data_IF_996461367906
#
_entry.id   IF_996461367906
#
_cell.length_a   1.000
_cell.length_b   1.000
_cell.length_c   1.000
_cell.angle_alpha   90.00
_cell.angle_beta   90.00
_cell.angle_gamma   90.00
#
_symmetry.space_group_name_H-M   'P 1'
#
loop_
_entity.id
_entity.type
_entity.pdbx_description
1 polymer ?
#
# COMPACT_ATOMS: atom_id res chain seq x y z
N UNK A 1 27.87 -8.36 -12.61
CA UNK A 1 27.05 -7.36 -12.84
C UNK A 1 27.99 -5.97 -12.39
N UNK A 2 28.39 -5.93 -11.37
CA UNK A 2 29.35 -4.48 -11.02
C UNK A 2 30.09 -3.79 -12.08
N UNK A 3 30.49 -4.22 -12.97
CA UNK A 3 31.04 -3.97 -13.95
C UNK A 3 30.55 -3.94 -15.00
N UNK A 4 29.30 -4.08 -15.26
CA UNK A 4 28.27 -4.08 -16.15
C UNK A 4 27.38 -2.46 -15.92
N UNK A 5 26.87 -2.09 -14.77
CA UNK A 5 26.31 -1.09 -14.03
C UNK A 5 26.93 0.10 -13.94
N UNK A 6 28.22 -0.08 -13.13
CA UNK A 6 28.68 1.05 -12.34
C UNK A 6 29.40 2.03 -13.40
N UNK A 7 29.94 1.40 -15.12
CA UNK A 7 30.68 2.77 -15.62
C UNK A 7 29.93 3.59 -15.97
N UNK A 8 28.51 3.42 -16.52
CA UNK A 8 27.94 4.12 -16.98
C UNK A 8 26.60 4.95 -16.12
N UNK A 9 26.50 4.43 -14.79
CA UNK A 9 25.46 4.67 -14.20
C UNK A 9 26.23 5.18 -12.98
N UNK A 10 27.41 5.06 -12.23
CA UNK A 10 27.77 5.71 -11.06
C UNK A 10 28.00 7.55 -11.24
N UNK A 11 27.94 7.96 -11.89
CA UNK A 11 27.97 9.25 -12.64
C UNK A 11 26.33 9.92 -11.91
N UNK A 12 24.97 9.16 -12.24
CA UNK A 12 23.84 10.06 -11.85
C UNK A 12 23.10 9.13 -10.55
N UNK A 13 23.98 7.65 -10.32
CA UNK A 13 23.42 6.76 -9.04
C UNK A 13 24.10 6.35 -7.93
N UNK A 14 23.68 6.68 -7.09
CA UNK A 14 23.85 5.66 -6.21
C UNK A 14 23.71 4.05 -5.94
N UNK A 15 24.49 3.33 -6.50
CA UNK A 15 24.53 1.73 -7.09
C UNK A 15 24.45 0.99 -5.58
N UNK A 16 23.44 0.52 -5.56
CA UNK A 16 23.35 -0.52 -4.32
C UNK A 16 23.24 -2.18 -4.90
N UNK A 17 23.80 -3.21 -4.36
CA UNK A 17 24.00 -4.40 -4.76
C UNK A 17 23.41 -5.03 -3.28
N UNK A 18 22.50 -5.38 -4.10
CA UNK A 18 21.50 -6.82 -2.79
C UNK A 18 22.64 -7.77 -2.54
N UNK A 19 23.11 -8.38 -2.91
CA UNK A 19 24.30 -9.84 -2.46
C UNK A 19 25.17 -9.26 -2.08
N UNK A 20 25.20 -7.65 -1.57
CA UNK A 20 26.87 -7.23 -0.97
C UNK A 20 26.38 -6.93 0.14
N UNK A 21 25.17 -7.19 0.69
CA UNK A 21 24.57 -6.14 1.79
C UNK A 21 24.69 -7.88 3.17
N UNK A 22 25.31 -7.18 4.00
CA UNK A 22 25.78 -8.35 5.00
C UNK A 22 25.45 -7.08 6.01
N UNK A 23 23.78 -7.29 6.74
CA UNK A 23 23.34 -6.72 7.60
C UNK A 23 22.76 -7.56 8.28
N UNK A 24 23.22 -7.72 9.82
CA UNK A 24 22.30 -8.51 10.60
C UNK A 24 21.27 -8.56 10.87
N UNK A 25 20.04 -8.98 11.11
CA UNK A 25 18.64 -9.12 10.77
C UNK A 25 17.83 -10.17 9.87
N UNK A 26 16.84 -9.74 9.43
CA UNK A 26 16.08 -10.82 8.84
C UNK A 26 15.86 -10.19 7.45
N UNK A 27 16.99 -10.70 6.77
CA UNK A 27 17.24 -10.94 5.23
C UNK A 27 16.10 -10.12 4.86
N UNK A 28 15.04 -10.60 4.66
CA UNK A 28 13.88 -10.39 3.88
C UNK A 28 13.47 -9.21 4.45
N UNK A 29 13.16 -8.49 5.12
CA UNK A 29 12.77 -6.98 6.03
C UNK A 29 13.63 -5.66 5.20
N UNK A 30 15.16 -6.35 4.85
CA UNK A 30 16.12 -4.94 4.19
C UNK A 30 15.67 -4.84 3.25
N UNK A 31 15.37 -6.22 2.42
CA UNK A 31 15.35 -6.54 0.68
C UNK A 31 14.04 -5.61 0.69
N UNK A 32 13.09 -6.15 1.40
CA UNK A 32 11.61 -5.34 1.19
C UNK A 32 11.78 -3.48 1.39
N UNK A 33 12.53 -3.10 2.47
CA UNK A 33 12.84 -1.67 2.57
C UNK A 33 13.28 -1.17 1.56
N UNK A 34 14.80 -1.99 0.98
CA UNK A 34 15.03 -1.33 -0.48
C UNK A 34 14.05 -1.05 -0.94
N UNK A 35 13.69 -2.50 -1.74
CA UNK A 35 13.04 -2.25 -3.01
C UNK A 35 11.96 -1.24 -3.03
N UNK A 36 11.29 -1.10 -1.80
CA UNK A 36 10.13 -0.10 -1.73
C UNK A 36 11.30 1.52 -1.65
N UNK A 37 12.33 1.79 -1.18
CA UNK A 37 12.85 3.19 -1.24
C UNK A 37 13.42 3.13 -2.47
N UNK A 38 14.32 1.88 -2.69
CA UNK A 38 15.25 2.68 -3.94
C UNK A 38 14.39 3.62 -5.03
N UNK A 39 14.81 4.46 -6.18
CA UNK A 39 13.82 5.35 -6.92
C UNK A 39 13.47 4.33 -8.20
N UNK A 40 15.00 3.39 -8.63
CA UNK A 40 15.25 2.28 -9.50
C UNK A 40 15.40 1.47 -8.80
N UNK A 41 15.10 0.13 -9.49
CA UNK A 41 16.06 -1.47 -9.66
C UNK A 41 16.18 -1.66 -10.65
N UNK A 42 17.40 -2.34 -10.49
CA UNK A 42 17.68 -3.31 -11.88
C UNK A 42 17.81 -4.66 -11.97
N UNK A 43 16.73 -5.48 -12.16
CA UNK A 43 16.56 -6.98 -11.71
C UNK A 43 17.10 -7.57 -12.60
N UNK A 44 18.14 -8.31 -12.19
CA UNK A 44 19.19 -9.64 -13.34
C UNK A 44 18.25 -11.03 -13.44
N UNK A 45 17.74 -11.46 -14.71
CA UNK A 45 16.60 -12.37 -14.55
C UNK A 45 17.17 -13.46 -15.13
N UNK A 46 18.78 -13.44 -15.17
CA UNK A 46 19.89 -14.16 -15.68
C UNK A 46 19.62 -15.46 -14.57
N UNK A 47 19.33 -17.04 -14.90
CA UNK A 47 19.49 -18.27 -14.53
C UNK A 47 18.16 -18.21 -13.83
N UNK A 48 17.19 -17.32 -14.26
CA UNK A 48 15.43 -17.46 -13.56
C UNK A 48 15.30 -17.26 -12.51
N UNK A 49 16.67 -16.87 -11.60
CA UNK A 49 16.73 -17.12 -10.05
C UNK A 49 15.35 -16.65 -9.31
N UNK A 50 14.36 -17.83 -8.44
CA UNK A 50 13.43 -17.65 -8.10
C UNK A 50 13.38 -16.28 -6.78
N UNK A 51 14.81 -15.82 -6.05
CA UNK A 51 14.38 -14.74 -5.41
C UNK A 51 14.08 -13.65 -5.90
N UNK A 52 14.70 -13.44 -7.24
CA UNK A 52 14.70 -12.35 -7.92
C UNK A 52 13.59 -12.09 -8.94
N UNK A 53 12.66 -13.21 -8.85
CA UNK A 53 11.11 -13.26 -9.52
C UNK A 53 10.24 -12.70 -8.16
N UNK A 54 10.84 -13.03 -6.72
CA UNK A 54 9.95 -12.83 -6.03
C UNK A 54 10.09 -10.82 -5.46
N UNK A 55 11.51 -10.46 -5.67
CA UNK A 55 11.50 -9.12 -5.92
C UNK A 55 10.88 -8.29 -6.69
N UNK A 56 11.15 -8.72 -8.34
CA UNK A 56 10.18 -8.16 -9.00
C UNK A 56 8.72 -8.62 -8.71
N UNK A 57 8.33 -9.33 -7.86
CA UNK A 57 6.68 -9.24 -8.08
C UNK A 57 6.57 -8.60 -6.91
N UNK A 58 7.50 -7.99 -6.22
CA UNK A 58 6.69 -7.10 -4.79
C UNK A 58 7.33 -5.81 -5.30
N UNK A 59 8.44 -5.35 -5.92
CA UNK A 59 8.60 -3.86 -6.78
C UNK A 59 7.55 -3.80 -7.92
N UNK A 60 6.56 -4.66 -8.73
CA UNK A 60 5.50 -4.19 -9.42
C UNK A 60 4.12 -3.84 -8.09
N UNK A 61 4.58 -4.43 -6.96
CA UNK A 61 3.08 -4.11 -6.04
C UNK A 61 3.02 -3.21 -5.51
N UNK A 62 4.65 -2.46 -4.99
CA UNK A 62 5.23 -0.99 -4.95
C UNK A 62 4.83 0.06 -5.91
N UNK A 63 4.54 -0.12 -7.27
CA UNK A 63 4.35 1.00 -8.37
C UNK A 63 5.45 1.21 -8.27
N UNK A 64 6.57 0.76 -8.44
CA UNK A 64 7.85 1.89 -8.35
C UNK A 64 8.82 1.04 -9.93
N UNK A 65 9.56 1.98 -10.57
CA UNK A 65 10.21 2.05 -11.64
C UNK A 65 11.29 1.00 -11.30
N UNK A 66 11.09 -0.01 -12.68
CA UNK A 66 12.16 -1.14 -12.75
C UNK A 66 12.73 -1.37 -14.26
N UNK A 67 14.15 -1.94 -14.47
CA UNK A 67 14.47 -2.09 -15.28
C UNK A 67 15.07 -4.08 -15.29
N UNK A 68 14.67 -4.44 -16.30
CA UNK A 68 14.63 -6.16 -16.08
C UNK A 68 15.48 -6.38 -16.98
N UNK A 69 17.39 -7.19 -16.52
CA UNK A 69 18.36 -7.53 -17.97
C UNK A 69 18.40 -8.87 -17.24
N UNK A 70 18.80 -9.65 -18.65
CA UNK A 70 19.01 -11.00 -19.01
C UNK A 70 20.48 -11.04 -19.67
N UNK A 71 21.13 -12.09 -19.56
CA UNK A 71 21.91 -12.80 -20.46
C UNK A 71 21.26 -12.64 -21.75
N UNK A 72 22.35 -12.94 -23.15
CA UNK A 72 21.47 -12.25 -24.73
C UNK A 72 21.42 -13.91 -25.02
N UNK A 73 22.00 -15.39 -24.16
CA UNK A 73 21.99 -16.22 -24.92
C UNK A 73 20.72 -17.27 -23.93
N UNK A 74 20.44 -16.63 -22.91
CA UNK A 74 18.97 -17.32 -21.74
C UNK A 74 17.63 -16.42 -22.45
N UNK A 75 16.80 -17.59 -22.38
CA UNK A 75 15.30 -17.21 -22.37
C UNK A 75 14.89 -16.79 -21.57
N UNK A 76 14.10 -15.46 -21.78
CA UNK A 76 13.36 -14.92 -20.70
C UNK A 76 12.25 -15.92 -19.95
N UNK A 77 12.29 -15.81 -18.84
CA UNK A 77 10.94 -16.30 -18.06
C UNK A 77 9.43 -15.62 -18.42
N UNK A 78 8.84 -16.29 -18.70
CA UNK A 78 7.25 -16.67 -19.64
C UNK A 78 6.47 -15.15 -18.94
N UNK A 79 6.38 -15.71 -17.91
CA UNK A 79 5.57 -14.23 -16.55
C UNK A 79 5.79 -13.12 -16.81
N UNK A 80 6.76 -13.04 -17.66
CA UNK A 80 7.62 -11.33 -17.57
C UNK A 80 8.00 -10.72 -19.05
N UNK A 81 7.37 -11.82 -20.06
CA UNK A 81 7.52 -11.48 -21.56
C UNK A 81 6.51 -10.13 -21.71
N UNK A 82 5.35 -9.51 -21.51
CA UNK A 82 4.77 -8.58 -21.57
C UNK A 82 5.47 -7.37 -21.26
N UNK A 83 6.64 -7.79 -20.96
CA UNK A 83 7.21 -6.02 -20.36
C UNK A 83 8.78 -6.24 -21.35
N UNK A 84 9.22 -5.04 -21.38
CA UNK A 84 10.16 -4.61 -22.31
C UNK A 84 11.71 -5.18 -21.39
N UNK A 85 12.66 -6.27 -21.79
CA UNK A 85 13.55 -6.25 -21.12
C UNK A 85 14.61 -6.58 -21.81
N UNK A 86 16.13 -5.93 -21.13
CA UNK A 86 17.36 -5.54 -22.25
C UNK A 86 18.10 -6.57 -22.00
N UNK A 87 18.61 -7.30 -23.06
CA UNK A 87 19.60 -8.65 -23.23
C UNK A 87 20.51 -7.99 -23.12
N UNK A 88 21.65 -8.52 -22.24
CA UNK A 88 23.40 -8.16 -21.93
C UNK A 88 23.98 -8.98 -22.89
N UNK A 89 25.28 -8.77 -23.05
CA UNK A 89 26.16 -9.74 -23.90
C UNK A 89 27.57 -9.67 -23.13
N UNK A 90 27.96 -10.27 -22.45
CA UNK A 90 29.60 -9.82 -22.44
C UNK A 90 31.02 -10.30 -22.33
N UNK A 91 30.23 -11.02 -24.07
CA UNK A 91 31.17 -12.20 -24.73
C UNK A 91 32.92 -11.45 -25.30
N UNK A 92 32.71 -10.09 -26.04
CA UNK A 92 33.49 -9.60 -26.67
C UNK A 92 32.99 -7.82 -25.65
N UNK A 93 34.81 -7.02 -26.01
CA UNK A 93 34.15 -6.03 -25.22
C UNK A 93 33.22 -4.86 -26.17
N UNK A 94 33.45 -4.80 -27.61
CA UNK A 94 31.85 -4.45 -28.37
C UNK A 94 30.46 -4.14 -27.74
N UNK A 95 30.52 -5.43 -27.35
CA UNK A 95 28.98 -5.96 -27.27
C UNK A 95 28.64 -5.89 -25.60
N UNK A 96 29.90 -5.88 -24.47
CA UNK A 96 29.78 -5.35 -23.36
C UNK A 96 29.34 -3.62 -23.73
N UNK A 97 30.06 -2.83 -24.38
CA UNK A 97 29.79 -1.89 -24.67
C UNK A 97 28.41 -1.10 -24.88
N UNK A 98 27.61 -2.17 -25.63
CA UNK A 98 26.75 -1.76 -26.63
C UNK A 98 25.54 -1.97 -25.23
N UNK A 99 25.47 -3.35 -24.38
CA UNK A 99 24.93 -3.37 -23.52
C UNK A 99 25.04 -2.86 -22.57
N UNK A 100 25.82 -1.92 -22.04
CA UNK A 100 25.98 -0.79 -21.05
C UNK A 100 25.09 0.66 -21.86
N UNK A 101 25.06 0.80 -22.66
CA UNK A 101 24.58 1.63 -23.81
C UNK A 101 23.28 1.63 -23.40
N UNK A 102 22.91 0.72 -24.15
CA UNK A 102 21.06 -0.07 -23.87
C UNK A 102 20.73 0.39 -22.09
N UNK A 103 21.10 -0.68 -21.41
CA UNK A 103 20.62 -0.44 -20.17
C UNK A 103 20.98 1.19 -19.68
N UNK A 104 21.93 2.11 -19.81
CA UNK A 104 21.45 3.07 -19.45
C UNK A 104 20.42 4.05 -20.25
N UNK A 105 20.22 4.04 -21.49
CA UNK A 105 19.24 4.48 -22.22
C UNK A 105 17.97 4.01 -21.55
N UNK A 106 17.47 2.73 -21.05
CA UNK A 106 16.57 2.30 -20.87
C UNK A 106 16.32 3.15 -19.29
N UNK A 107 17.86 3.14 -18.39
CA UNK A 107 17.55 3.44 -16.97
C UNK A 107 17.05 5.40 -16.73
N UNK A 108 17.57 5.85 -17.83
CA UNK A 108 17.09 7.65 -18.30
C UNK A 108 15.59 7.68 -18.77
N UNK A 109 15.23 6.66 -19.68
CA UNK A 109 13.99 6.40 -19.74
C UNK A 109 12.76 6.32 -19.09
N UNK A 110 13.26 5.26 -18.13
CA UNK A 110 12.74 4.73 -17.25
C UNK A 110 12.64 5.90 -15.86
N UNK A 111 13.48 6.41 -15.52
CA UNK A 111 13.69 7.82 -14.94
C UNK A 111 12.83 9.29 -15.61
N UNK A 112 13.10 9.14 -16.45
CA UNK A 112 12.10 10.69 -17.00
C UNK A 112 10.69 10.35 -17.52
N UNK A 113 10.19 9.29 -17.47
CA UNK A 113 8.85 9.03 -17.22
C UNK A 113 8.24 9.62 -16.19
N UNK A 114 7.71 10.87 -16.21
CA UNK A 114 6.83 10.91 -15.43
C UNK A 114 6.00 10.35 -14.54
N UNK A 115 5.33 9.32 -14.91
CA UNK A 115 4.49 8.59 -14.64
C UNK A 115 5.09 6.48 -14.88
N UNK A 116 5.21 6.05 -14.26
CA UNK A 116 5.40 4.19 -14.14
C UNK A 116 4.03 3.66 -13.81
N UNK A 117 3.95 2.94 -14.60
CA UNK A 117 2.14 1.89 -14.06
C UNK A 117 2.72 0.49 -14.17
N UNK A 118 2.89 0.10 -13.22
CA UNK A 118 3.02 -1.30 -13.03
C UNK A 118 1.99 -2.53 -13.74
N UNK A 119 2.41 -3.74 -13.54
CA UNK A 119 1.49 -4.69 -13.87
C UNK A 119 0.32 -4.81 -12.83
N UNK A 120 0.56 -4.51 -11.78
CA UNK A 120 -0.23 -4.61 -10.84
C UNK A 120 -1.56 -3.29 -10.75
N UNK A 121 -0.87 -2.15 -10.95
CA UNK A 121 -1.46 -0.97 -10.88
C UNK A 121 -2.15 -0.58 -12.43
N UNK A 122 -1.77 -1.11 -13.30
CA UNK A 122 -2.54 -1.91 -14.35
C UNK A 122 -3.93 -2.68 -14.91
N UNK A 123 -3.52 -3.69 -13.93
CA UNK A 123 -4.92 -5.01 -13.83
C UNK A 123 -5.91 -4.11 -12.79
N UNK A 124 -5.22 -3.29 -11.46
CA UNK A 124 -6.38 -3.02 -10.74
C UNK A 124 -7.28 -1.78 -11.32
N UNK A 125 -6.70 -0.93 -12.75
CA UNK A 125 -7.39 -0.03 -13.34
C UNK A 125 -6.74 1.40 -12.66
N UNK A 126 -6.07 1.36 -12.04
CA UNK A 126 -5.19 2.19 -11.39
C UNK A 126 -4.67 3.40 -11.99
N UNK A 127 -3.90 2.84 -13.38
CA UNK A 127 -3.87 3.59 -14.19
C UNK A 127 -4.52 4.94 -14.61
N UNK A 128 -5.76 4.94 -14.20
CA UNK A 128 -6.69 5.91 -14.72
C UNK A 128 -6.65 7.16 -13.12
N UNK A 129 -6.25 6.75 -12.15
CA UNK A 129 -6.70 7.45 -10.98
C UNK A 129 -5.29 8.50 -10.51
N UNK A 130 -4.40 8.72 -10.76
CA UNK A 130 -3.32 8.80 -10.83
C UNK A 130 -3.43 10.70 -10.94
N UNK A 131 -4.29 11.96 -11.09
CA UNK A 131 -4.12 13.11 -11.30
C UNK A 131 -2.68 13.32 -10.07
N UNK A 132 -1.66 14.00 -10.82
CA UNK A 132 -0.61 15.03 -10.43
C UNK A 132 -1.27 15.51 -8.44
N UNK A 133 -0.66 15.34 -7.14
CA UNK A 133 -0.29 15.80 -6.16
C UNK A 133 -1.39 16.30 -5.11
N UNK A 134 -2.71 15.09 -5.42
CA UNK A 134 -3.97 15.02 -4.64
C UNK A 134 -4.19 13.64 -3.56
N UNK A 135 -3.06 12.70 -3.73
CA UNK A 135 -3.90 11.70 -3.00
C UNK A 135 -4.22 12.08 -1.28
N UNK A 136 -3.20 13.14 -0.92
CA UNK A 136 -3.33 12.88 0.88
C UNK A 136 -4.57 14.42 1.39
N UNK A 137 -4.98 15.19 -0.38
CA UNK A 137 -5.74 16.08 -0.26
C UNK A 137 -7.28 15.50 -0.35
N UNK A 138 -7.38 15.07 -1.36
CA UNK A 138 -8.72 14.28 -1.87
C UNK A 138 -9.05 13.17 -0.81
N UNK A 139 -8.00 12.59 -0.70
CA UNK A 139 -8.35 11.79 0.86
C UNK A 139 -9.05 12.48 1.75
N UNK A 140 -8.22 13.60 1.90
CA UNK A 140 -8.82 14.33 3.39
C UNK A 140 -9.89 15.41 2.81
N UNK A 141 -10.56 15.70 1.77
CA UNK A 141 -11.64 16.86 1.29
C UNK A 141 -12.50 15.08 1.15
N UNK A 142 -12.19 13.88 0.69
CA UNK A 142 -13.44 13.09 1.01
C UNK A 142 -13.80 12.56 2.17
N UNK A 143 -12.44 12.38 3.26
CA UNK A 143 -13.00 12.33 4.47
C UNK A 143 -14.03 13.84 5.12
N UNK A 144 -13.36 15.02 4.88
CA UNK A 144 -14.05 16.10 5.12
C UNK A 144 -15.46 16.05 4.76
N UNK A 145 -16.12 15.89 3.30
CA UNK A 145 -17.55 15.86 2.72
C UNK A 145 -17.63 14.48 3.76
N UNK A 146 -17.65 13.29 4.34
CA UNK A 146 -17.64 12.02 4.85
C UNK A 146 -18.34 12.98 6.44
N UNK A 147 -17.25 13.66 7.01
CA UNK A 147 -17.60 13.95 8.71
C UNK A 147 -18.73 14.93 8.47
N UNK A 148 -18.69 15.35 7.41
CA UNK A 148 -20.42 16.59 7.27
C UNK A 148 -21.19 15.78 6.92
N UNK A 149 -21.54 14.89 6.47
CA UNK A 149 -22.50 14.02 6.16
C UNK A 149 -23.31 13.42 7.50
N UNK A 150 -21.97 12.47 8.05
CA UNK A 150 -22.69 12.04 9.48
C UNK A 150 -22.45 13.33 10.52
N UNK A 151 -21.94 14.19 10.26
CA UNK A 151 -22.50 15.27 11.25
C UNK A 151 -23.86 16.26 11.29
N UNK A 152 -24.02 15.96 9.79
CA UNK A 152 -25.80 16.16 9.33
C UNK A 152 -26.40 14.82 9.65
N UNK A 153 -26.32 13.72 9.70
CA UNK A 153 -26.94 12.39 10.35
C UNK A 153 -27.11 12.51 11.82
N UNK A 154 -26.20 12.59 11.90
CA UNK A 154 -26.33 13.17 13.55
C UNK A 154 -27.31 14.20 14.81
N UNK A 155 -27.02 15.21 13.55
CA UNK A 155 -28.15 16.49 13.91
C UNK A 155 -29.78 16.09 13.55
N UNK A 156 -29.37 15.28 12.61
CA UNK A 156 -31.13 14.73 12.43
C UNK A 156 -31.92 13.66 13.12
N UNK A 157 -30.45 13.05 13.60
CA UNK A 157 -30.44 12.14 14.93
C UNK A 157 -31.06 12.66 16.36
N UNK A 158 -30.27 13.84 16.62
CA UNK A 158 -30.48 14.42 17.80
C UNK A 158 -32.23 15.76 17.67
N UNK A 159 -32.57 15.89 16.45
CA UNK A 159 -34.02 16.08 16.32
C UNK A 159 -34.95 15.19 16.63
N UNK A 160 -34.76 14.32 16.18
CA UNK A 160 -35.82 13.32 16.12
C UNK A 160 -36.07 12.52 17.32
N UNK A 161 -34.70 12.56 17.81
CA UNK A 161 -34.77 12.20 19.90
C UNK A 161 -35.30 13.01 20.19
N UNK A 162 -35.09 14.54 20.25
CA UNK A 162 -35.75 15.46 20.85
C UNK A 162 -37.19 15.52 20.80
N UNK A 163 -37.73 15.21 20.08
CA UNK A 163 -39.25 15.18 19.22
C UNK A 163 -40.44 13.94 19.87
N UNK A 164 -39.51 13.19 20.91
CA UNK A 164 -39.92 12.04 21.51
C UNK A 164 -40.39 12.39 22.46
N UNK A 165 -41.82 13.01 22.29
CA UNK A 165 -42.76 13.12 23.74
C UNK A 165 -42.67 12.05 24.45
N UNK A 166 -41.70 11.37 25.44
CA UNK A 166 -42.83 10.53 26.24
C UNK A 166 -43.79 10.89 27.08
N UNK A 167 -45.09 10.06 26.65
CA UNK A 167 -46.16 9.91 27.64
C UNK A 167 -45.85 9.36 28.62
N UNK A 168 -45.98 9.75 30.10
CA UNK A 168 -45.93 8.77 31.14
C UNK A 168 -47.36 8.61 31.65
N UNK A 169 -48.09 7.80 32.26
CA UNK A 169 -49.08 7.34 32.99
C UNK A 169 -49.02 8.35 34.07
N UNK A 170 -50.46 9.12 34.56
CA UNK A 170 -50.25 10.36 35.86
C UNK A 170 -50.42 9.55 37.09
N UNK A 171 -49.77 8.37 37.40
CA UNK A 171 -49.22 7.78 38.45
C UNK A 171 -48.72 6.33 38.35
N UNK A 172 -47.05 6.56 38.91
CA UNK A 172 -45.85 5.79 38.74
C UNK A 172 -45.99 4.67 40.23
N UNK A 173 -46.20 3.55 39.67
CA UNK A 173 -46.15 2.90 40.81
C UNK A 173 -44.73 3.00 41.69
N UNK A 174 -44.71 3.15 43.08
CA UNK A 174 -43.52 3.29 43.93
C UNK A 174 -42.70 2.14 43.61
N UNK A 175 -43.42 0.72 43.58
CA UNK A 175 -42.02 -0.14 43.68
C UNK A 175 -41.43 -0.08 42.03
N UNK A 176 -42.04 0.74 41.19
CA UNK A 176 -41.38 1.12 39.78
C UNK A 176 -40.29 2.13 39.58
N UNK A 177 -40.44 3.25 40.23
CA UNK A 177 -39.85 4.03 40.42
C UNK A 177 -38.64 3.35 41.14
N UNK A 178 -38.57 2.41 42.47
CA UNK A 178 -37.28 1.86 42.45
C UNK A 178 -36.66 1.01 41.98
N UNK A 179 -37.65 0.01 40.66
CA UNK A 179 -36.66 -0.51 39.95
C UNK A 179 -36.00 0.26 39.08
N UNK A 180 -36.54 1.28 38.30
CA UNK A 180 -36.00 2.80 37.34
C UNK A 180 -34.57 3.28 38.45
N UNK A 181 -34.75 3.70 39.67
CA UNK A 181 -33.50 4.22 40.07
C UNK A 181 -32.35 3.24 40.46
N UNK A 182 -33.23 1.44 40.62
CA UNK A 182 -31.53 0.47 40.62
C UNK A 182 -31.10 0.30 39.10
N UNK A 183 -31.68 0.16 38.20
CA UNK A 183 -31.59 0.39 36.83
C UNK A 183 -30.51 1.36 36.18
N UNK A 184 -30.46 2.78 36.87
CA UNK A 184 -29.97 3.77 36.52
C UNK A 184 -28.64 3.74 37.46
N UNK A 185 -28.39 3.41 39.02
CA UNK A 185 -27.54 3.06 39.19
C UNK A 185 -26.15 1.92 38.66
N UNK A 186 -26.97 1.27 37.92
CA UNK A 186 -26.25 0.37 37.09
C UNK A 186 -25.51 0.61 36.38
N UNK A 187 -26.60 1.27 35.17
CA UNK A 187 -26.13 2.17 33.83
C UNK A 187 -24.78 3.34 34.12
N UNK A 188 -24.92 3.75 35.39
CA UNK A 188 -23.94 4.82 35.66
C UNK A 188 -22.77 3.98 35.83
N UNK A 189 -22.72 3.02 36.13
CA UNK A 189 -21.27 2.20 36.31
C UNK A 189 -20.59 1.53 34.79
N UNK A 190 -21.33 1.97 33.88
CA UNK A 190 -21.24 1.07 32.33
C UNK A 190 -21.10 2.13 31.58
N UNK A 191 -20.09 2.20 30.71
CA UNK A 191 -19.82 2.82 29.61
C UNK A 191 -21.42 3.17 28.30
N UNK A 192 -21.84 4.16 27.80
CA UNK A 192 -22.98 4.22 27.12
C UNK A 192 -23.51 3.33 26.42
N UNK A 193 -22.16 2.82 25.58
CA UNK A 193 -22.24 1.38 24.31
C UNK A 193 -22.49 0.52 24.52
N UNK A 194 -22.39 0.21 26.18
CA UNK A 194 -22.25 -1.40 26.87
C UNK A 194 -23.78 -1.71 26.84
N UNK A 195 -24.56 -1.15 26.60
CA UNK A 195 -26.08 -1.15 27.53
C UNK A 195 -26.71 -2.24 26.62
N UNK A 196 -26.67 -2.52 25.31
CA UNK A 196 -27.44 -3.61 25.03
C UNK A 196 -26.66 -4.82 25.51
N UNK A 197 -25.37 -5.17 26.37
CA UNK A 197 -24.25 -6.00 26.68
C UNK A 197 -25.62 -6.68 28.10
N UNK A 198 -25.74 -5.49 29.12
CA UNK A 198 -25.56 -5.35 30.14
C UNK A 198 -27.39 -5.88 30.22
N UNK A 199 -28.50 -5.17 29.34
CA UNK A 199 -29.66 -5.79 29.45
C UNK A 199 -29.91 -6.88 29.01
N UNK A 200 -29.30 -7.79 28.05
CA UNK A 200 -29.32 -9.11 27.48
C UNK A 200 -28.50 -9.78 28.56
N UNK A 201 -28.00 -9.61 29.63
CA UNK A 201 -26.97 -10.19 30.89
C UNK A 201 -28.40 -10.37 31.68
N UNK A 202 -29.15 -9.09 32.32
CA UNK A 202 -30.02 -8.88 32.99
C UNK A 202 -31.05 -9.81 32.96
N UNK A 203 -31.67 -9.98 31.63
CA UNK A 203 -32.56 -10.83 31.06
C UNK A 203 -32.31 -12.38 30.61
N UNK A 204 -31.03 -12.51 31.35
CA UNK A 204 -31.19 -14.17 31.69
C UNK A 204 -30.69 -14.41 32.61
N UNK A 205 -30.86 -13.93 33.97
CA UNK A 205 -30.96 -14.19 35.57
C UNK A 205 -32.48 -14.16 35.64
#
# INVERSE_FOLDING_TARGET
MRHLLEPELAAEFEIVRADLINSPGDINQDIIVRLHKSDLVVADLTDQNANVMWEVGLRHAFNKPIVTICKSDQKFPFDLISHRHIKYDLTDPDKLDQSRAQIKRFVESAMKQKRYVGPVAAALGMATFQREDVDAANVLLSMEDKLDEISSQVLELNSGISEVEFSLPDAIPADTLQKIDAIHEIISLVRPWDLDRVLNKLRSV
#
